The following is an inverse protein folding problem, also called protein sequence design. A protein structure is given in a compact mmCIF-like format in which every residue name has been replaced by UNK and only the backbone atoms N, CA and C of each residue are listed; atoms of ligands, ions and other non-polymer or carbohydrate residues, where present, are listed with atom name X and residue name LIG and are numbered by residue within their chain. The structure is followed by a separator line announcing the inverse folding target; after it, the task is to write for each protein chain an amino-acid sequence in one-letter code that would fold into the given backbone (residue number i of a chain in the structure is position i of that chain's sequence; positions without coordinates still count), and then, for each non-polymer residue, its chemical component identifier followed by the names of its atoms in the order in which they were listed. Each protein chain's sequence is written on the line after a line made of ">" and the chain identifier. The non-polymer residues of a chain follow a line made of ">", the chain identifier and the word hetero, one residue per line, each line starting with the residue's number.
data_IF_428121833121
#
_entry.id   IF_428121833121
#
_cell.length_a   1.000
_cell.length_b   1.000
_cell.length_c   1.000
_cell.angle_alpha   90.00
_cell.angle_beta   90.00
_cell.angle_gamma   90.00
#
_symmetry.space_group_name_H-M   'P 1'
#
loop_
_entity.id
_entity.type
_entity.pdbx_description
1 polymer ?
#
# COMPACT_ATOMS: atom_id res chain seq x y z
N UNK A 1 -6.43 12.49 16.68
CA UNK A 1 -6.05 13.16 15.10
C UNK A 1 -6.65 11.97 14.29
N UNK A 2 -7.13 11.67 13.87
CA UNK A 2 -7.89 10.65 12.39
C UNK A 2 -7.00 10.71 11.44
N UNK A 3 -6.75 9.83 11.12
CA UNK A 3 -5.85 10.30 9.36
C UNK A 3 -6.50 8.99 8.68
N UNK A 4 -7.26 9.40 7.85
CA UNK A 4 -7.87 8.25 6.65
C UNK A 4 -7.18 8.34 5.12
N UNK A 5 -6.73 7.79 5.01
CA UNK A 5 -6.44 7.53 3.13
C UNK A 5 -7.02 6.57 2.56
N UNK A 6 -7.47 7.59 1.37
CA UNK A 6 -7.77 6.34 0.11
C UNK A 6 -7.58 7.05 -0.92
N UNK A 7 -8.43 5.65 -2.21
CA UNK A 7 -7.96 6.14 -3.64
C UNK A 7 -9.12 6.90 -4.53
N UNK A 8 -9.08 7.85 -4.72
CA UNK A 8 -9.75 8.63 -5.51
C UNK A 8 -10.23 7.68 -6.80
N UNK A 9 -11.09 7.04 -7.12
CA UNK A 9 -11.84 6.27 -8.50
C UNK A 9 -12.58 6.93 -9.33
N UNK A 10 -12.27 6.55 -10.25
CA UNK A 10 -13.52 6.51 -11.64
C UNK A 10 -13.94 5.71 -12.09
N UNK A 11 -14.46 5.46 -12.99
CA UNK A 11 -14.72 4.64 -13.55
C UNK A 11 -14.01 3.96 -14.53
N UNK A 12 -14.17 2.46 -15.11
CA UNK A 12 -12.88 1.71 -15.91
C UNK A 12 -13.18 2.35 -17.36
N UNK A 13 -13.96 3.41 -17.72
CA UNK A 13 -14.32 3.80 -18.92
C UNK A 13 -13.29 4.99 -19.23
N UNK A 14 -13.09 5.53 -17.80
CA UNK A 14 -12.35 7.06 -17.65
C UNK A 14 -10.79 6.93 -17.12
N UNK A 15 -9.85 5.42 -16.89
CA UNK A 15 -8.94 5.14 -16.83
C UNK A 15 -8.81 5.11 -14.97
N UNK A 16 -10.19 4.51 -14.47
CA UNK A 16 -10.43 3.87 -12.92
C UNK A 16 -9.77 4.46 -12.15
N UNK A 17 -9.03 5.83 -12.33
CA UNK A 17 -8.39 6.27 -10.98
C UNK A 17 -7.23 5.76 -10.38
N UNK A 18 -6.07 6.94 -9.92
CA UNK A 18 -4.96 6.30 -8.99
C UNK A 18 -4.38 7.34 -8.18
N UNK A 19 -4.97 8.39 -7.57
CA UNK A 19 -4.34 9.11 -6.72
C UNK A 19 -4.77 8.39 -5.19
N UNK A 20 -3.92 8.76 -4.27
CA UNK A 20 -4.11 8.49 -3.06
C UNK A 20 -3.73 9.67 -2.92
N UNK A 21 -4.92 9.94 -1.72
CA UNK A 21 -5.78 11.29 -0.94
C UNK A 21 -5.72 11.06 0.40
N UNK A 22 -5.42 11.84 1.51
CA UNK A 22 -5.83 11.69 2.90
C UNK A 22 -6.57 13.03 3.23
N UNK A 23 -7.61 12.70 4.30
CA UNK A 23 -8.34 13.73 5.00
C UNK A 23 -8.13 13.54 6.32
N UNK A 24 -8.40 14.18 7.33
CA UNK A 24 -7.80 14.04 8.92
C UNK A 24 -9.51 14.52 9.68
N UNK A 25 -9.33 14.21 10.57
CA UNK A 25 -10.86 14.52 11.38
C UNK A 25 -10.73 14.36 13.31
N UNK A 26 -10.57 15.16 13.78
CA UNK A 26 -10.60 15.37 15.41
C UNK A 26 -11.39 13.99 15.89
N UNK A 27 -12.57 13.93 15.34
CA UNK A 27 -13.72 13.36 16.11
C UNK A 27 -13.95 11.95 15.69
N UNK A 28 -12.63 11.69 14.29
CA UNK A 28 -13.75 10.38 13.45
C UNK A 28 -14.62 10.81 12.69
N UNK A 29 -15.75 11.27 12.58
CA UNK A 29 -16.71 11.19 12.04
C UNK A 29 -17.02 12.43 10.89
N UNK A 30 -15.95 13.95 11.36
CA UNK A 30 -16.37 15.02 9.81
C UNK A 30 -14.72 15.27 10.00
N UNK A 31 -15.08 14.90 8.42
CA UNK A 31 -13.35 14.80 7.61
C UNK A 31 -13.08 16.05 6.62
N UNK A 32 -11.84 16.65 6.82
CA UNK A 32 -10.84 17.54 6.07
C UNK A 32 -10.59 17.02 5.35
N UNK A 33 -10.28 17.30 3.92
CA UNK A 33 -9.51 17.30 2.84
C UNK A 33 -7.99 17.71 2.90
N UNK A 34 -6.51 16.80 3.24
CA UNK A 34 -5.39 18.01 2.97
C UNK A 34 -4.76 17.75 2.11
N UNK A 35 -5.38 16.66 0.82
CA UNK A 35 -4.19 16.72 -0.10
C UNK A 35 -4.15 15.60 -0.87
N UNK A 36 -3.48 14.95 -2.09
CA UNK A 36 -3.00 13.93 -2.95
C UNK A 36 -1.57 14.05 -1.85
N UNK A 37 -1.09 12.35 -1.91
CA UNK A 37 -0.09 11.49 -1.24
C UNK A 37 0.33 10.91 -2.02
N UNK A 38 1.77 10.16 -1.67
CA UNK A 38 2.21 9.10 -2.26
C UNK A 38 2.14 8.95 -3.90
N UNK A 39 2.31 9.88 -4.67
CA UNK A 39 2.15 10.28 -6.06
C UNK A 39 2.33 9.01 -7.03
N UNK A 40 2.03 8.56 -8.00
CA UNK A 40 2.50 7.29 -8.72
C UNK A 40 3.80 7.67 -8.87
N UNK A 41 4.86 6.75 -9.61
CA UNK A 41 6.01 7.04 -9.80
C UNK A 41 6.34 6.49 -11.38
N UNK A 42 7.67 6.22 -11.38
CA UNK A 42 7.57 6.18 -13.04
C UNK A 42 8.26 4.83 -13.58
N UNK A 43 8.28 3.41 -12.66
CA UNK A 43 8.51 2.34 -13.02
C UNK A 43 6.65 1.49 -12.91
N UNK A 44 7.14 0.64 -12.02
CA UNK A 44 6.29 -0.68 -11.59
C UNK A 44 4.92 0.13 -11.00
N UNK A 45 4.94 1.25 -10.22
CA UNK A 45 3.80 1.70 -9.61
C UNK A 45 3.37 3.39 -10.37
N UNK A 46 3.80 2.74 -11.86
CA UNK A 46 3.44 4.35 -12.71
C UNK A 46 2.14 5.08 -12.87
N UNK A 47 0.83 3.98 -12.41
CA UNK A 47 -0.33 4.11 -12.90
C UNK A 47 -1.17 4.35 -11.62
N UNK A 48 -0.43 3.92 -10.65
CA UNK A 48 -1.22 4.14 -9.41
C UNK A 48 -0.78 3.65 -7.88
N UNK A 49 -0.36 4.27 -7.06
CA UNK A 49 -0.55 3.74 -6.01
C UNK A 49 -1.52 4.30 -4.81
N UNK A 50 -1.50 3.27 -4.36
CA UNK A 50 -2.40 3.67 -2.72
C UNK A 50 -1.77 2.75 -1.06
N UNK A 51 -2.18 3.44 -0.57
CA UNK A 51 -0.95 3.15 0.96
C UNK A 51 -2.04 1.75 1.69
N UNK A 52 -1.72 0.90 1.57
CA UNK A 52 -2.41 -0.37 1.81
C UNK A 52 -1.98 -0.30 4.06
N UNK A 53 -1.58 0.33 4.69
CA UNK A 53 -1.12 0.25 5.60
C UNK A 53 0.03 1.35 6.00
N UNK A 54 -0.09 1.51 7.45
CA UNK A 54 0.77 2.79 7.98
C UNK A 54 1.24 1.96 9.32
N UNK A 55 2.57 1.57 9.64
CA UNK A 55 2.65 1.00 10.90
C UNK A 55 3.60 1.85 11.83
N UNK A 56 3.34 2.23 13.00
CA UNK A 56 4.31 3.35 13.58
C UNK A 56 5.99 2.21 13.74
N UNK A 57 6.92 2.37 13.26
CA UNK A 57 8.12 1.06 13.95
C UNK A 57 9.25 2.66 14.14
N UNK A 58 9.84 2.96 15.60
CA UNK A 58 10.44 3.88 15.35
C UNK A 58 11.93 3.87 14.70
N UNK A 59 12.25 5.53 14.02
CA UNK A 59 11.37 6.82 14.75
C UNK A 59 10.52 7.05 13.79
N UNK A 60 9.93 5.87 12.66
CA UNK A 60 8.91 6.50 11.66
C UNK A 60 7.68 5.85 11.26
N UNK A 61 6.85 6.59 10.33
CA UNK A 61 6.14 5.47 9.75
C UNK A 61 6.83 4.32 8.57
N UNK A 62 6.59 2.98 8.88
CA UNK A 62 6.71 1.98 7.97
C UNK A 62 5.39 1.67 7.02
N UNK A 63 5.77 2.07 5.63
CA UNK A 63 4.23 2.36 4.74
C UNK A 63 4.28 1.29 3.81
N UNK A 64 3.62 0.35 3.64
CA UNK A 64 3.49 -0.67 2.54
C UNK A 64 2.19 -0.36 1.86
N UNK A 65 2.57 -0.19 0.60
CA UNK A 65 1.86 0.44 -0.55
C UNK A 65 1.31 -0.31 -1.30
N UNK A 66 0.25 -0.70 -2.37
CA UNK A 66 0.04 -1.14 -3.21
C UNK A 66 0.69 0.06 -4.86
N UNK A 67 1.19 -0.84 -5.39
CA UNK A 67 1.45 -0.42 -7.03
C UNK A 67 1.10 -1.12 -8.03
N UNK A 68 0.86 -0.48 -9.27
CA UNK A 68 0.81 -0.96 -10.43
C UNK A 68 1.05 0.12 -11.75
N UNK A 69 1.51 -0.79 -12.15
CA UNK A 69 2.03 -0.17 -14.26
C UNK A 69 0.82 0.16 -14.99
N UNK A 70 -0.43 -0.54 -15.03
CA UNK A 70 -1.35 -0.43 -16.03
C UNK A 70 -2.89 -1.22 -15.44
N UNK A 71 -3.77 -0.86 -16.55
CA UNK A 71 -5.32 -1.37 -16.06
C UNK A 71 -5.08 -3.11 -16.50
N UNK A 72 -4.12 -3.17 -17.56
CA UNK A 72 -4.63 -4.58 -16.94
C UNK A 72 -4.04 -5.83 -15.87
N UNK A 73 -3.34 -4.80 -14.86
CA UNK A 73 -3.55 -5.33 -13.30
C UNK A 73 -4.41 -5.12 -12.63
N UNK A 74 -5.79 -4.66 -13.17
CA UNK A 74 -7.04 -4.69 -12.37
C UNK A 74 -7.09 -4.88 -11.30
N UNK A 75 -7.05 -6.25 -10.77
CA UNK A 75 -6.93 -7.49 -10.08
C UNK A 75 -5.53 -7.96 -9.68
N UNK A 76 -4.27 -7.36 -9.94
CA UNK A 76 -3.25 -7.80 -9.46
C UNK A 76 -2.79 -6.42 -8.99
N UNK A 77 -1.45 -6.47 -8.39
CA UNK A 77 -0.54 -5.81 -7.71
C UNK A 77 0.14 -6.35 -6.67
N UNK A 78 1.61 -5.64 -7.11
CA UNK A 78 2.51 -5.36 -6.08
C UNK A 78 2.58 -4.82 -5.20
N UNK A 79 3.45 -5.36 -3.48
CA UNK A 79 4.11 -4.31 -2.51
C UNK A 79 5.26 -3.37 -3.01
N UNK A 80 4.79 -2.18 -2.49
CA UNK A 80 6.44 -1.19 -2.02
C UNK A 80 6.37 -1.07 -0.80
N UNK A 81 7.22 -0.71 -0.06
CA UNK A 81 7.68 0.36 0.67
C UNK A 81 8.03 1.60 1.10
N UNK A 82 7.50 2.56 1.70
CA UNK A 82 7.77 3.68 2.10
C UNK A 82 7.84 4.02 3.52
N UNK A 83 8.15 5.36 3.89
CA UNK A 83 8.42 5.70 4.85
C UNK A 83 8.03 7.04 4.93
N UNK A 84 7.38 7.58 6.32
CA UNK A 84 7.10 8.97 6.35
C UNK A 84 7.24 9.41 7.89
N UNK A 85 7.54 10.37 8.22
CA UNK A 85 7.28 11.04 10.05
C UNK A 85 6.61 12.12 9.94
N UNK A 86 5.44 12.61 9.00
CA UNK A 86 4.59 13.14 9.33
C UNK A 86 3.31 13.05 9.43
N UNK A 87 2.98 11.58 8.16
CA UNK A 87 1.93 11.01 8.20
C UNK A 87 1.22 12.06 6.67
N UNK A 88 2.45 12.39 6.25
CA UNK A 88 1.98 13.19 4.59
C UNK A 88 3.21 13.76 3.58
N UNK A 89 4.07 13.51 4.17
CA UNK A 89 5.57 13.34 2.85
C UNK A 89 5.53 11.88 3.57
N UNK A 90 5.65 11.07 1.98
CA UNK A 90 5.88 9.56 2.20
C UNK A 90 7.45 9.94 0.96
N UNK A 91 8.33 9.20 1.44
CA UNK A 91 9.74 8.80 0.39
C UNK A 91 9.69 7.06 0.33
N UNK A 92 9.11 6.71 -0.82
CA UNK A 92 9.51 5.60 -1.57
C UNK A 92 11.08 4.74 -1.37
N UNK A 93 11.03 3.89 -0.80
CA UNK A 93 12.10 3.01 -0.67
C UNK A 93 12.32 2.07 -1.66
N UNK A 94 11.30 1.68 -1.76
CA UNK A 94 11.52 0.94 -3.00
C UNK A 94 11.13 1.44 -5.19
N UNK A 95 11.90 2.48 -5.23
CA UNK A 95 10.81 3.37 -6.38
C UNK A 95 11.25 2.46 -7.86
N UNK A 96 11.83 1.48 -8.00
CA UNK A 96 12.26 0.76 -9.12
C UNK A 96 11.63 -0.41 -9.02
N UNK A 97 11.56 -0.99 -8.44
CA UNK A 97 11.15 -2.21 -8.52
C UNK A 97 10.28 -2.95 -6.97
N UNK A 98 8.97 -3.12 -7.02
CA UNK A 98 8.15 -3.62 -6.04
C UNK A 98 9.31 -4.53 -4.68
N UNK A 99 9.24 -3.71 -3.25
CA UNK A 99 9.39 -5.11 -2.59
C UNK A 99 8.94 -6.17 -2.49
N UNK A 100 7.91 -6.98 -2.79
CA UNK A 100 6.96 -7.85 -2.36
C UNK A 100 6.15 -8.31 -3.46
N UNK A 101 6.39 -9.49 -3.83
CA UNK A 101 5.45 -10.18 -5.06
C UNK A 101 5.52 -11.99 -4.70
N UNK A 102 4.27 -12.35 -5.38
CA UNK A 102 4.28 -13.78 -5.24
C UNK A 102 5.09 -14.03 -6.47
N UNK A 103 6.29 -15.92 -6.21
CA UNK A 103 6.60 -16.18 -6.74
C UNK A 103 6.16 -16.85 -8.38
N UNK A 104 4.91 -17.18 -7.79
CA UNK A 104 3.29 -17.77 -8.68
C UNK A 104 2.82 -16.46 -9.55
N UNK A 105 2.53 -17.31 -10.24
CA UNK A 105 1.57 -16.51 -11.69
C UNK A 105 1.95 -15.41 -11.85
N UNK A 106 1.33 -14.07 -11.75
CA UNK A 106 1.45 -12.80 -12.54
C UNK A 106 1.97 -12.18 -11.15
N UNK A 107 2.32 -12.99 -10.36
CA UNK A 107 3.56 -12.35 -9.00
C UNK A 107 2.76 -11.23 -7.97
N UNK A 108 1.19 -11.68 -8.29
CA UNK A 108 0.58 -10.62 -7.28
C UNK A 108 0.42 -10.75 -5.58
N UNK A 109 1.03 -9.99 -5.17
CA UNK A 109 1.42 -9.19 -3.37
C UNK A 109 0.60 -8.16 -3.07
N UNK A 110 -0.09 -8.09 -2.59
CA UNK A 110 -1.12 -7.07 -2.20
C UNK A 110 -2.21 -7.18 -0.89
N UNK A 111 -2.49 -5.99 -0.66
CA UNK A 111 -3.35 -5.70 0.57
C UNK A 111 -2.63 -5.63 1.80
N UNK A 112 -0.87 -5.86 1.77
CA UNK A 112 -0.65 -5.87 2.93
C UNK A 112 -0.43 -4.58 3.83
N UNK A 113 -1.12 -5.75 5.34
CA UNK A 113 -0.99 -5.13 6.56
C UNK A 113 -0.20 -5.57 7.18
N UNK A 114 0.68 -4.77 8.36
CA UNK A 114 1.62 -5.36 9.36
C UNK A 114 1.21 -5.25 11.11
N UNK A 115 0.75 -5.99 11.84
CA UNK A 115 0.75 -5.99 13.23
C UNK A 115 2.07 -6.09 14.14
N UNK A 116 1.98 -4.71 14.49
CA UNK A 116 3.49 -4.80 15.49
C UNK A 116 3.02 -4.77 16.40
N UNK A 117 3.99 -6.17 17.02
CA UNK A 117 3.73 -6.75 18.14
C UNK A 117 5.03 -6.39 19.21
N UNK A 118 5.31 -6.59 20.57
CA UNK A 118 6.53 -6.56 21.08
C UNK A 118 7.97 -7.09 20.65
N UNK A 119 7.81 -8.34 20.30
CA UNK A 119 8.37 -9.70 20.29
C UNK A 119 9.04 -9.82 18.61
N UNK A 120 7.76 -9.27 17.81
CA UNK A 120 7.75 -9.38 16.28
C UNK A 120 7.12 -8.37 15.49
N UNK A 121 7.19 -8.62 13.92
CA UNK A 121 6.20 -8.27 13.52
C UNK A 121 5.40 -9.10 12.79
N UNK A 122 3.85 -9.22 12.47
CA UNK A 122 3.28 -10.16 11.50
C UNK A 122 2.57 -9.42 9.98
N UNK A 123 3.18 -9.90 9.17
CA UNK A 123 2.75 -9.53 8.35
C UNK A 123 1.14 -9.92 7.24
N UNK A 124 -0.09 -9.61 7.12
CA UNK A 124 -0.85 -10.07 6.40
C UNK A 124 -1.17 -9.80 4.95
N UNK A 125 -1.26 -10.55 4.14
CA UNK A 125 -1.59 -10.55 2.39
C UNK A 125 -2.21 -11.27 1.66
N UNK A 126 -2.28 -10.76 0.55
CA UNK A 126 -3.20 -11.85 -0.30
C UNK A 126 -2.02 -11.90 -1.25
N UNK A 127 -1.96 -13.03 -2.12
CA UNK A 127 -1.06 -12.77 -2.86
C UNK A 127 -1.27 -14.51 -3.85
N UNK A 128 -0.95 -14.52 -5.30
CA UNK A 128 -1.13 -15.24 -6.04
C UNK A 128 -0.79 -16.51 -5.84
N UNK A 129 -1.41 -17.63 -6.55
CA UNK A 129 -1.00 -18.95 -6.17
C UNK A 129 -0.35 -19.93 -7.66
N UNK A 130 -0.26 -20.93 -7.73
CA UNK A 130 0.74 -21.69 -8.66
C UNK A 130 -0.78 -21.51 -9.68
N UNK A 131 -1.77 -21.55 -9.57
CA UNK A 131 -3.21 -22.13 -10.17
C UNK A 131 -3.91 -20.83 -10.24
N UNK A 132 -3.25 -19.88 -9.91
CA UNK A 132 -3.88 -18.79 -10.11
C UNK A 132 -4.63 -17.82 -9.06
N UNK A 133 -5.07 -18.42 -8.61
CA UNK A 133 -6.05 -18.28 -7.45
C UNK A 133 -5.10 -16.85 -6.45
N UNK A 134 -6.11 -16.24 -5.86
CA UNK A 134 -5.59 -15.16 -4.31
C UNK A 134 -5.86 -15.93 -3.69
N UNK A 135 -4.81 -16.46 -2.39
CA UNK A 135 -5.27 -16.46 -0.70
C UNK A 135 -4.50 -15.69 0.31
N UNK A 136 -4.91 -15.44 1.02
CA UNK A 136 -4.46 -14.38 2.30
C UNK A 136 -3.43 -15.29 3.11
N UNK A 137 -2.03 -15.09 3.09
CA UNK A 137 -0.76 -15.58 3.80
C UNK A 137 -0.90 -14.54 5.02
N UNK A 138 0.03 -15.13 5.99
CA UNK A 138 0.41 -14.69 7.30
C UNK A 138 1.88 -15.29 7.43
N UNK A 139 2.84 -14.15 7.87
CA UNK A 139 4.55 -14.55 7.90
C UNK A 139 4.78 -13.14 9.75
N UNK A 140 5.17 -14.43 10.46
CA UNK A 140 5.73 -13.48 11.65
C UNK A 140 7.00 -13.97 11.37
N UNK A 141 7.48 -12.34 11.93
CA UNK A 141 9.24 -12.12 11.77
C UNK A 141 9.44 -11.82 13.15
N UNK A 142 9.87 -12.41 13.79
CA UNK A 142 10.86 -11.60 15.04
C UNK A 142 11.50 -10.47 14.71
N UNK A 143 11.21 -9.78 16.22
CA UNK A 143 12.49 -8.72 16.02
C UNK A 143 13.67 -8.89 16.72
N UNK A 144 15.14 -8.29 15.91
CA UNK A 144 15.90 -8.78 16.38
C UNK A 144 16.79 -7.89 17.99
#
# INVERSE_FOLDING_TARGET
>A
MFHLYYRTRKPISEGRGGLCSVVRSADGVNFEWQGEVLPPGDSWDSKLTRVDTMAYVPPGFTVLYGGRSGIEETYEGSTGIAVSFDLRTFQKLTPHKPALQSVHATGSLKYSDIVVLDDAYVFYYECARVDGAHEIRMNRVPKK
#
